data_IF_344230183034
#
_entry.id   IF_344230183034
#
_cell.length_a   1.000
_cell.length_b   1.000
_cell.length_c   1.000
_cell.angle_alpha   90.00
_cell.angle_beta   90.00
_cell.angle_gamma   90.00
#
_symmetry.space_group_name_H-M   'P 1'
#
loop_
_entity.id
_entity.type
_entity.pdbx_description
1 polymer ?
#
# COMPACT_ATOMS: atom_id res chain seq x y z
N UNK A 1 -16.70 17.37 -18.07
CA UNK A 1 -15.93 16.84 -18.20
C UNK A 1 -16.58 15.03 -19.11
N UNK A 2 -16.55 14.87 -20.04
CA UNK A 2 -16.24 13.47 -20.84
C UNK A 2 -15.83 12.36 -19.81
N UNK A 3 -15.78 11.37 -19.49
CA UNK A 3 -15.20 10.22 -18.74
C UNK A 3 -14.55 9.64 -19.80
N UNK A 4 -13.57 9.75 -20.21
CA UNK A 4 -12.58 8.91 -21.32
C UNK A 4 -10.95 8.12 -20.72
N UNK A 5 -11.78 6.80 -21.04
CA UNK A 5 -10.46 5.91 -20.84
C UNK A 5 -9.37 5.76 -21.36
N UNK A 6 -9.66 6.49 -22.41
CA UNK A 6 -8.55 6.03 -23.70
C UNK A 6 -7.10 6.78 -23.25
N UNK A 7 -5.86 6.04 -23.46
CA UNK A 7 -4.67 6.33 -23.00
C UNK A 7 -4.53 7.85 -23.92
N UNK A 8 -4.13 8.64 -23.48
CA UNK A 8 -2.97 9.24 -24.28
C UNK A 8 -1.57 8.87 -25.25
N UNK A 9 -1.40 9.84 -26.34
CA UNK A 9 -0.16 9.53 -27.13
C UNK A 9 1.14 9.27 -25.70
N UNK A 10 1.05 10.47 -24.85
CA UNK A 10 2.04 10.06 -23.57
C UNK A 10 2.08 9.00 -22.88
N UNK A 11 0.73 9.04 -22.39
CA UNK A 11 0.64 7.29 -21.89
C UNK A 11 0.57 6.20 -22.35
N UNK A 12 0.82 6.67 -23.41
CA UNK A 12 0.40 4.94 -24.38
C UNK A 12 2.25 5.14 -24.45
N UNK A 13 2.95 6.00 -24.29
CA UNK A 13 4.30 6.08 -24.78
C UNK A 13 4.49 5.53 -23.23
N UNK A 14 4.43 6.13 -22.11
CA UNK A 14 4.35 5.42 -20.90
C UNK A 14 4.46 4.11 -20.35
N UNK A 15 3.09 3.85 -21.00
CA UNK A 15 2.92 2.19 -20.63
C UNK A 15 4.10 1.27 -21.70
N UNK A 16 4.01 1.57 -22.57
CA UNK A 16 5.06 1.06 -23.48
C UNK A 16 6.55 0.48 -22.87
N UNK A 17 6.93 1.89 -22.66
CA UNK A 17 8.21 1.68 -21.71
C UNK A 17 8.48 0.89 -20.36
N UNK A 18 7.32 1.35 -19.96
CA UNK A 18 7.12 0.55 -18.22
C UNK A 18 6.79 -1.19 -18.20
N UNK A 19 6.15 -1.38 -19.33
CA UNK A 19 6.49 -2.83 -20.43
C UNK A 19 7.54 -3.17 -20.88
N UNK A 20 8.16 -2.58 -21.79
CA UNK A 20 9.55 -2.89 -22.09
C UNK A 20 10.12 -3.30 -20.92
N UNK A 21 10.73 -2.43 -19.83
CA UNK A 21 11.53 -2.73 -18.90
C UNK A 21 11.09 -3.86 -18.33
N UNK A 22 9.87 -3.87 -17.88
CA UNK A 22 8.92 -4.75 -16.83
C UNK A 22 9.70 -6.73 -17.63
N UNK A 23 9.36 -6.78 -18.97
CA UNK A 23 9.32 -7.58 -20.04
C UNK A 23 10.74 -7.86 -20.35
N UNK A 24 11.79 -6.68 -20.78
CA UNK A 24 13.29 -7.30 -21.16
C UNK A 24 14.39 -7.33 -19.74
N UNK A 25 14.19 -6.20 -18.79
CA UNK A 25 14.96 -6.17 -17.81
C UNK A 25 14.61 -7.41 -16.27
N UNK A 26 13.33 -6.86 -16.01
CA UNK A 26 13.01 -7.60 -14.92
C UNK A 26 12.30 -8.78 -15.12
N UNK A 27 11.89 -9.65 -15.63
CA UNK A 27 11.02 -10.75 -16.10
C UNK A 27 12.64 -12.00 -15.92
N UNK A 28 13.68 -11.54 -16.67
CA UNK A 28 14.42 -12.75 -16.70
C UNK A 28 15.08 -12.63 -15.66
N UNK A 29 15.37 -11.96 -14.39
CA UNK A 29 15.69 -12.25 -13.02
C UNK A 29 14.55 -12.97 -11.97
N UNK A 30 13.20 -12.81 -12.56
CA UNK A 30 12.17 -13.16 -11.26
C UNK A 30 12.31 -14.38 -10.72
N UNK A 31 12.31 -15.67 -11.66
CA UNK A 31 12.49 -16.95 -11.26
C UNK A 31 13.82 -17.12 -10.55
N UNK A 32 14.67 -16.86 -10.82
CA UNK A 32 16.07 -17.30 -10.40
C UNK A 32 16.09 -16.44 -8.81
N UNK A 33 15.48 -14.91 -8.67
CA UNK A 33 15.17 -14.45 -7.29
C UNK A 33 14.25 -15.04 -6.55
N UNK A 34 13.09 -15.53 -6.74
CA UNK A 34 11.96 -16.13 -6.17
C UNK A 34 12.32 -17.88 -5.73
N UNK A 35 12.63 -18.32 -6.60
CA UNK A 35 13.73 -19.53 -5.97
C UNK A 35 14.84 -19.53 -5.30
N UNK A 36 15.29 -18.13 -4.80
CA UNK A 36 16.33 -18.52 -4.26
C UNK A 36 16.34 -18.18 -2.76
N UNK A 37 16.48 -19.25 -2.09
CA UNK A 37 16.27 -19.53 -0.60
C UNK A 37 16.49 -18.25 0.43
N UNK A 38 17.82 -17.94 0.24
CA UNK A 38 18.41 -16.34 0.81
C UNK A 38 17.86 -15.35 0.57
N UNK A 39 16.45 -14.64 1.55
CA UNK A 39 15.87 -13.94 0.67
C UNK A 39 16.59 -12.62 0.49
N UNK A 40 18.32 -12.38 0.99
CA UNK A 40 18.89 -10.78 1.10
C UNK A 40 19.55 -11.40 -0.20
N UNK A 41 19.43 -12.64 -0.70
CA UNK A 41 20.33 -12.62 -2.08
C UNK A 41 19.40 -12.48 -3.35
N UNK A 42 18.32 -12.98 -2.96
CA UNK A 42 17.28 -13.43 -3.39
C UNK A 42 16.57 -11.76 -3.50
N UNK A 43 16.58 -10.42 -2.81
CA UNK A 43 16.83 -9.00 -3.20
C UNK A 43 17.45 -8.65 -4.09
N UNK A 44 18.98 -8.77 -3.49
CA UNK A 44 20.43 -8.48 -4.57
C UNK A 44 20.29 -8.92 -5.55
N UNK A 45 19.48 -9.85 -6.17
CA UNK A 45 19.76 -10.47 -7.88
C UNK A 45 19.06 -9.01 -8.54
N UNK A 46 17.93 -8.46 -7.95
CA UNK A 46 16.99 -7.19 -8.51
C UNK A 46 18.03 -5.56 -8.46
N UNK A 47 19.01 -5.94 -8.00
CA UNK A 47 19.60 -4.27 -7.96
C UNK A 47 20.04 -3.65 -9.10
N UNK A 48 20.30 -4.09 -10.39
CA UNK A 48 20.57 -4.01 -11.37
C UNK A 48 19.22 -3.74 -12.33
N UNK A 49 18.16 -4.40 -12.13
CA UNK A 49 16.76 -4.01 -12.26
C UNK A 49 16.63 -2.74 -12.01
N UNK A 50 16.85 -2.86 -10.28
CA UNK A 50 16.73 -1.41 -9.55
C UNK A 50 16.94 -0.45 -10.55
N UNK A 51 18.57 -0.22 -10.74
CA UNK A 51 19.26 0.76 -11.08
C UNK A 51 18.34 1.44 -12.65
N UNK A 52 18.39 0.71 -13.22
CA UNK A 52 17.58 0.83 -14.71
C UNK A 52 16.33 1.27 -14.58
N UNK A 53 15.53 0.77 -13.50
CA UNK A 53 13.69 1.85 -13.23
C UNK A 53 14.37 3.07 -12.99
N UNK A 54 15.51 3.35 -11.80
CA UNK A 54 15.87 4.45 -11.51
C UNK A 54 15.94 5.58 -12.43
N UNK A 55 17.03 5.02 -13.42
CA UNK A 55 17.41 5.77 -14.92
C UNK A 55 16.09 6.02 -15.67
N UNK A 56 15.23 5.33 -15.70
CA UNK A 56 13.74 5.62 -16.70
C UNK A 56 13.12 6.71 -15.49
N UNK A 57 13.51 6.62 -14.38
CA UNK A 57 12.22 7.52 -13.86
C UNK A 57 11.79 7.18 -12.72
N UNK A 58 11.26 5.68 -13.39
CA UNK A 58 9.79 5.01 -12.05
C UNK A 58 10.60 5.07 -10.43
N UNK A 59 11.49 4.90 -10.23
CA UNK A 59 11.77 4.98 -8.54
C UNK A 59 11.30 5.98 -8.22
N UNK A 60 11.24 7.06 -8.60
CA UNK A 60 11.23 8.83 -8.30
C UNK A 60 10.21 9.48 -8.84
N UNK A 61 9.51 9.02 -9.91
CA UNK A 61 8.66 9.71 -10.86
C UNK A 61 7.62 10.27 -10.05
N UNK A 62 7.14 9.81 -9.34
CA UNK A 62 5.94 10.47 -7.87
C UNK A 62 6.09 11.82 -7.28
N UNK A 63 7.29 11.75 -7.13
CA UNK A 63 8.21 13.19 -6.41
C UNK A 63 7.84 14.42 -7.43
N UNK A 64 7.67 15.31 -7.11
CA UNK A 64 7.39 16.92 -7.64
C UNK A 64 8.73 17.38 -8.42
N UNK A 65 8.92 17.98 -9.43
CA UNK A 65 9.89 18.42 -10.07
C UNK A 65 10.84 19.58 -10.04
N UNK A 66 10.03 19.81 -9.04
CA UNK A 66 10.83 21.28 -8.19
C UNK A 66 12.11 20.55 -7.60
N UNK A 67 12.05 19.32 -7.33
CA UNK A 67 13.19 18.50 -6.55
C UNK A 67 13.58 17.27 -7.14
N UNK A 68 13.39 17.36 -8.45
CA UNK A 68 14.18 16.38 -9.56
C UNK A 68 13.03 15.28 -9.78
N UNK A 69 12.22 15.28 -9.15
CA UNK A 69 11.53 14.26 -9.86
C UNK A 69 10.72 14.06 -11.48
N UNK A 70 10.18 13.40 -11.12
CA UNK A 70 9.14 13.45 -12.69
C UNK A 70 7.74 14.11 -12.56
N UNK A 71 7.28 14.54 -11.36
CA UNK A 71 6.09 14.92 -11.42
C UNK A 71 4.96 14.24 -11.65
N UNK A 72 4.81 12.95 -12.17
CA UNK A 72 3.76 12.12 -12.81
C UNK A 72 2.51 11.76 -11.55
N UNK A 73 1.06 11.98 -12.95
CA UNK A 73 -0.03 12.11 -11.83
C UNK A 73 -0.18 10.84 -11.35
N UNK A 74 -1.44 10.82 -10.67
CA UNK A 74 -1.40 9.57 -9.79
C UNK A 74 -2.42 8.41 -11.09
N UNK A 75 -2.56 9.15 -12.23
CA UNK A 75 -3.52 7.99 -12.82
C UNK A 75 -2.10 7.66 -14.16
N UNK A 76 -0.75 7.66 -14.32
CA UNK A 76 0.04 7.87 -14.67
C UNK A 76 0.83 6.84 -13.84
N UNK A 77 0.82 7.30 -12.74
CA UNK A 77 1.38 6.15 -11.89
C UNK A 77 1.01 4.69 -12.04
N UNK A 78 -0.26 4.72 -12.03
CA UNK A 78 -1.08 3.57 -12.35
C UNK A 78 -0.81 2.59 -13.21
N UNK A 79 -0.76 3.44 -14.66
CA UNK A 79 -0.06 3.11 -15.72
C UNK A 79 1.28 2.12 -15.41
N UNK A 80 2.09 2.58 -15.07
CA UNK A 80 3.58 2.16 -14.56
C UNK A 80 3.39 1.04 -13.68
N UNK A 81 2.44 1.40 -12.69
CA UNK A 81 2.45 0.15 -11.63
C UNK A 81 1.91 -1.54 -12.38
N UNK A 82 1.05 -1.30 -12.84
CA UNK A 82 0.14 -2.00 -13.20
C UNK A 82 1.39 -3.36 -14.69
N UNK A 83 1.96 -2.41 -15.52
CA UNK A 83 2.98 -2.94 -16.21
C UNK A 83 4.10 -3.55 -15.31
N UNK A 84 4.71 -2.82 -14.39
CA UNK A 84 5.48 -3.84 -12.98
C UNK A 84 5.36 -4.67 -12.62
N UNK A 85 4.00 -4.61 -12.28
CA UNK A 85 3.35 -5.50 -11.04
C UNK A 85 2.85 -7.24 -12.23
N UNK A 86 2.96 -6.71 -13.48
CA UNK A 86 2.32 -8.13 -13.87
C UNK A 86 3.40 -9.16 -14.21
N UNK A 87 4.93 -8.39 -14.17
CA UNK A 87 6.26 -9.06 -14.14
C UNK A 87 6.69 -10.00 -12.11
N UNK A 88 6.15 -8.49 -11.74
CA UNK A 88 6.89 -9.37 -10.06
C UNK A 88 6.46 -7.93 -9.20
N UNK A 89 5.26 -8.54 -8.43
CA UNK A 89 4.49 -7.16 -7.32
C UNK A 89 5.72 -7.01 -6.26
N UNK A 90 5.94 -7.59 -6.21
CA UNK A 90 7.60 -7.49 -4.99
C UNK A 90 8.45 -6.70 -5.15
N UNK A 91 8.49 -6.53 -6.19
CA UNK A 91 9.40 -5.79 -6.92
C UNK A 91 9.22 -4.13 -6.85
N UNK A 92 7.60 -3.98 -7.61
CA UNK A 92 6.41 -2.94 -7.85
C UNK A 92 7.24 -2.30 -6.12
N UNK A 93 6.36 -2.97 -5.18
CA UNK A 93 6.29 -2.56 -3.50
C UNK A 93 7.80 -2.28 -3.30
N UNK A 94 8.79 -2.24 -4.20
CA UNK A 94 10.17 -1.62 -3.32
C UNK A 94 9.54 -0.15 -3.99
N UNK A 95 9.26 0.12 -5.21
CA UNK A 95 9.27 1.26 -5.38
C UNK A 95 7.73 2.17 -4.52
N UNK A 96 6.70 1.49 -4.62
CA UNK A 96 5.95 1.89 -3.86
C UNK A 96 6.19 2.62 -3.09
N UNK A 97 7.49 1.97 -1.85
CA UNK A 97 7.58 2.02 -0.67
C UNK A 97 8.28 3.43 -0.44
N UNK A 98 9.32 3.50 -1.73
CA UNK A 98 10.01 5.11 -1.67
C UNK A 98 9.09 6.08 -1.39
N UNK A 99 7.84 6.00 -2.47
CA UNK A 99 6.48 6.75 -2.52
C UNK A 99 5.78 7.03 -1.04
N UNK A 100 5.76 5.68 -0.16
CA UNK A 100 5.49 5.95 1.08
C UNK A 100 6.33 6.47 2.27
N UNK A 101 7.42 6.51 2.06
CA UNK A 101 8.54 7.44 2.42
C UNK A 101 8.44 8.44 2.17
N UNK A 102 8.99 9.16 1.76
CA UNK A 102 9.15 10.31 0.40
C UNK A 102 7.88 11.60 0.02
N UNK A 103 6.75 11.00 -0.02
CA UNK A 103 5.75 11.67 0.22
C UNK A 103 5.43 12.38 1.45
N UNK A 104 5.11 12.02 2.42
CA UNK A 104 5.00 12.33 3.59
C UNK A 104 5.86 13.86 3.72
N UNK A 105 7.97 13.87 3.45
CA UNK A 105 8.42 15.05 3.22
C UNK A 105 7.95 15.69 2.10
N UNK A 106 7.05 15.49 0.87
CA UNK A 106 6.46 16.82 0.34
C UNK A 106 5.51 17.37 0.99
N UNK A 107 4.45 16.52 1.78
CA UNK A 107 3.40 17.08 2.71
C UNK A 107 3.94 17.67 3.90
N UNK A 108 4.51 17.53 4.39
CA UNK A 108 4.80 17.64 5.64
C UNK A 108 6.13 18.11 5.90
N UNK A 109 7.41 17.92 5.40
CA UNK A 109 8.30 18.65 5.35
C UNK A 109 8.95 19.85 5.47
N UNK A 110 9.82 20.27 6.45
CA UNK A 110 10.08 21.41 6.04
C UNK A 110 10.78 21.78 4.73
N UNK A 111 10.85 22.68 4.76
CA UNK A 111 11.88 23.54 3.22
C UNK A 111 13.19 23.03 2.94
N UNK A 112 13.49 22.82 4.33
CA UNK A 112 15.09 22.27 4.12
C UNK A 112 15.28 21.00 3.92
N UNK A 113 14.09 19.78 4.90
CA UNK A 113 14.35 18.80 5.05
C UNK A 113 13.57 17.88 3.75
N UNK A 114 12.96 18.86 2.86
CA UNK A 114 12.59 18.79 1.59
C UNK A 114 13.92 18.74 1.00
N UNK A 115 14.37 20.04 0.66
CA UNK A 115 15.64 20.25 -0.26
C UNK A 115 16.77 19.04 0.33
N UNK A 116 16.93 18.87 1.28
CA UNK A 116 18.02 17.56 1.35
C UNK A 116 17.42 16.08 1.41
N UNK A 117 16.29 15.95 1.63
CA UNK A 117 15.74 14.76 1.25
C UNK A 117 15.44 14.13 0.01
N UNK A 118 14.75 14.35 -0.90
CA UNK A 118 14.15 14.94 -1.90
C UNK A 118 15.05 14.66 -2.52
N UNK A 119 15.97 15.87 -2.76
CA UNK A 119 17.21 16.11 -4.04
C UNK A 119 18.19 14.87 -3.88
N UNK A 120 18.41 14.22 -2.68
CA UNK A 120 19.28 13.19 -2.54
C UNK A 120 18.76 11.87 -3.12
N UNK A 121 17.22 11.66 -2.84
CA UNK A 121 16.61 10.46 -3.45
C UNK A 121 16.65 10.77 -5.19
N UNK A 122 16.95 12.08 -5.86
CA UNK A 122 16.08 12.01 -7.22
C UNK A 122 17.96 12.68 -8.31
N UNK A 123 18.75 12.51 -6.87
CA UNK A 123 20.03 12.65 -7.84
C UNK A 123 21.29 11.92 -7.15
N UNK A 124 20.67 10.85 -6.57
CA UNK A 124 21.73 9.21 -6.22
C UNK A 124 22.66 9.13 -7.77
N UNK A 125 24.09 9.47 -7.95
CA UNK A 125 24.46 9.06 -9.50
C UNK A 125 24.82 7.25 -9.66
N UNK A 126 24.62 6.51 -8.71
CA UNK A 126 24.35 4.91 -8.60
C UNK A 126 23.14 4.64 -8.95
N UNK A 127 21.40 5.43 -8.34
CA UNK A 127 20.71 5.10 -9.04
C UNK A 127 20.13 3.98 -7.83
N UNK A 128 20.91 3.86 -6.83
CA UNK A 128 20.47 2.39 -5.65
C UNK A 128 20.22 3.24 -4.67
N UNK A 129 18.71 4.09 -4.73
CA UNK A 129 18.85 4.89 -2.94
C UNK A 129 17.35 4.26 -2.67
N UNK A 130 17.59 3.75 -2.04
CA UNK A 130 16.20 3.75 -1.22
C UNK A 130 15.69 4.24 0.11
N UNK A 131 14.20 4.08 0.03
CA UNK A 131 14.01 5.14 1.52
C UNK A 131 12.74 3.89 1.77
N UNK A 132 13.14 3.89 3.11
CA UNK A 132 11.90 2.91 4.03
C UNK A 132 10.82 3.81 5.31
N UNK A 133 9.38 2.93 4.80
CA UNK A 133 8.46 3.56 5.21
C UNK A 133 8.84 2.22 6.45
N UNK A 134 8.63 2.93 7.44
CA UNK A 134 8.96 2.42 9.18
C UNK A 134 7.49 2.45 10.28
N UNK A 135 6.51 2.09 9.92
CA UNK A 135 5.25 2.45 10.70
C UNK A 135 4.69 0.31 11.65
N UNK A 136 5.14 0.09 11.19
CA UNK A 136 4.58 -1.57 11.71
C UNK A 136 5.41 -2.23 12.51
N UNK A 137 4.71 -2.88 13.89
CA UNK A 137 5.42 -3.16 14.72
C UNK A 137 4.97 -4.72 15.05
N UNK A 138 5.43 -5.43 15.60
CA UNK A 138 5.43 -6.86 15.92
C UNK A 138 5.17 -7.50 17.12
N UNK A 139 4.65 -8.23 17.45
CA UNK A 139 4.54 -8.81 18.79
C UNK A 139 6.05 -9.11 19.44
N UNK A 140 5.64 -8.65 20.73
CA UNK A 140 7.00 -8.16 21.74
C UNK A 140 7.49 -6.84 21.46
N UNK A 141 6.42 -5.80 21.01
CA UNK A 141 7.52 -4.46 21.12
C UNK A 141 6.80 -4.12 22.80
N UNK A 142 7.76 -3.26 23.22
CA UNK A 142 6.98 -2.75 24.44
C UNK A 142 6.42 -2.14 24.73
N UNK A 143 5.35 -1.62 23.72
CA UNK A 143 4.52 -0.50 23.57
C UNK A 143 3.29 -1.72 23.19
N UNK A 144 3.60 -3.15 23.07
CA UNK A 144 2.70 -3.65 22.23
C UNK A 144 2.34 -3.61 20.63
N UNK A 145 1.46 -4.57 20.17
CA UNK A 145 1.31 -4.54 18.63
C UNK A 145 0.49 -3.30 18.37
N UNK A 146 1.45 -2.41 17.61
CA UNK A 146 1.14 -1.60 16.86
C UNK A 146 0.99 -1.56 15.23
N UNK A 147 0.18 -2.87 15.10
CA UNK A 147 0.27 -3.16 13.90
C UNK A 147 -1.12 -2.73 13.11
N UNK A 148 -1.39 -1.61 12.59
CA UNK A 148 -2.95 -0.85 11.78
C UNK A 148 -3.75 -1.86 11.25
N UNK A 149 -2.78 -3.37 10.59
CA UNK A 149 -3.45 -4.12 9.77
C UNK A 149 -4.26 -5.13 11.11
N UNK A 150 -4.11 -4.87 12.36
CA UNK A 150 -4.82 -5.77 13.31
C UNK A 150 -6.06 -4.92 14.25
N UNK A 151 -7.26 -5.48 14.01
CA UNK A 151 -8.29 -4.79 14.58
C UNK A 151 -8.32 -4.56 15.69
N UNK A 152 -7.16 -5.18 16.73
CA UNK A 152 -7.04 -5.18 18.29
C UNK A 152 -5.93 -4.61 18.38
N UNK A 153 -6.07 -3.58 17.85
CA UNK A 153 -4.12 -3.12 18.15
C UNK A 153 -4.53 -2.31 19.51
N UNK A 154 -2.76 -2.89 20.59
CA UNK A 154 -2.89 -1.78 21.61
C UNK A 154 -3.24 -0.88 21.61
N UNK A 155 -4.21 -0.65 22.57
CA UNK A 155 -4.56 0.83 22.96
C UNK A 155 -3.67 1.88 23.14
N UNK A 156 -2.30 1.67 23.61
CA UNK A 156 -1.20 2.86 23.41
C UNK A 156 -0.42 3.26 22.12
N UNK A 157 -1.01 2.19 21.41
CA UNK A 157 -0.52 2.39 19.64
C UNK A 157 1.19 1.77 19.50
N UNK A 158 1.44 2.78 18.62
CA UNK A 158 2.93 2.49 18.93
C UNK A 158 3.52 2.98 19.68
N UNK A 159 5.01 1.79 19.93
CA UNK A 159 5.26 1.42 20.89
C UNK A 159 7.04 1.96 20.75
N UNK A 160 7.46 2.40 19.78
CA UNK A 160 8.29 2.72 19.56
C UNK A 160 8.42 3.97 19.88
N UNK A 161 9.41 4.86 20.54
CA UNK A 161 9.56 5.97 21.75
C UNK A 161 10.60 6.94 21.34
N UNK A 162 10.60 7.95 21.11
CA UNK A 162 11.49 9.13 20.65
C UNK A 162 11.40 10.20 22.03
N UNK A 163 12.60 9.97 22.47
CA UNK A 163 12.48 11.27 23.89
C UNK A 163 13.48 12.07 23.59
N UNK A 164 12.75 13.78 23.91
CA UNK A 164 13.78 14.59 23.26
C UNK A 164 14.45 15.08 24.84
N UNK A 165 16.13 14.60 24.09
CA UNK A 165 17.28 15.41 24.94
C UNK A 165 17.22 16.88 24.67
N UNK A 166 16.88 17.53 25.64
CA UNK A 166 16.77 19.03 25.02
C UNK A 166 18.53 19.87 25.06
N UNK A 167 19.38 19.24 26.46
CA UNK A 167 20.51 19.72 26.19
C UNK A 167 21.41 19.69 24.89
N UNK A 168 20.95 18.49 24.33
CA UNK A 168 21.66 18.45 22.68
C UNK A 168 20.91 18.35 21.83
N UNK A 169 19.78 18.81 22.09
CA UNK A 169 18.84 19.01 20.49
C UNK A 169 18.75 17.99 19.66
N UNK A 170 18.45 16.58 20.64
CA UNK A 170 18.51 15.25 19.79
C UNK A 170 17.08 14.72 20.29
N UNK A 171 16.60 13.32 19.75
CA UNK A 171 15.43 12.57 20.11
C UNK A 171 16.16 11.20 20.02
N UNK A 172 16.19 10.81 21.52
CA UNK A 172 16.56 9.43 21.50
C UNK A 172 15.35 8.37 21.46
N UNK A 173 15.68 7.28 20.35
CA UNK A 173 14.90 6.42 20.30
C UNK A 173 14.96 5.01 20.96
N UNK A 174 14.02 4.49 20.92
CA UNK A 174 14.14 3.01 21.38
C UNK A 174 12.99 2.40 21.18
N UNK A 175 13.28 1.23 20.90
CA UNK A 175 11.95 0.47 20.46
C UNK A 175 12.15 -0.49 19.23
N UNK A 176 11.57 -1.61 18.63
CA UNK A 176 11.34 -2.18 17.73
C UNK A 176 10.09 -2.28 16.33
N UNK A 177 10.52 -1.66 15.38
CA UNK A 177 9.90 -2.03 14.12
C UNK A 177 9.43 -3.31 13.55
N UNK A 178 8.98 -3.72 12.77
CA UNK A 178 8.66 -4.77 12.43
C UNK A 178 7.63 -5.03 10.82
N UNK A 179 8.17 -5.62 9.52
CA UNK A 179 7.48 -5.14 8.26
C UNK A 179 8.03 -4.42 7.84
N UNK A 180 8.67 -3.59 8.42
CA UNK A 180 8.84 -2.26 7.15
C UNK A 180 9.96 -2.52 6.00
N UNK A 181 9.60 -2.69 4.69
CA UNK A 181 10.26 -2.56 3.23
C UNK A 181 11.38 -1.51 3.02
N UNK A 182 12.15 -1.93 2.37
CA UNK A 182 13.02 -1.70 2.04
C UNK A 182 13.88 -0.71 3.31
N UNK A 183 13.91 -1.55 4.57
CA UNK A 183 14.30 -0.74 5.61
C UNK A 183 15.68 -0.99 5.68
N UNK A 184 15.97 -2.21 5.89
CA UNK A 184 17.54 -2.95 5.57
C UNK A 184 18.51 -2.30 4.66
N UNK A 185 18.01 -1.77 3.34
CA UNK A 185 18.95 -1.44 2.23
C UNK A 185 19.60 -2.97 1.53
N UNK A 186 20.18 -2.69 0.93
CA UNK A 186 20.86 -3.52 -0.10
C UNK A 186 21.81 -4.49 0.65
N UNK A 187 22.37 -3.96 1.78
CA UNK A 187 23.49 -4.86 2.35
C UNK A 187 22.87 -4.47 3.93
N UNK A 188 21.82 -5.02 4.16
CA UNK A 188 21.46 -4.69 5.37
C UNK A 188 21.96 -3.95 6.51
N UNK A 189 22.60 -2.94 5.74
CA UNK A 189 22.67 -1.82 6.90
C UNK A 189 21.69 -0.28 6.36
N UNK A 190 20.71 -0.51 6.24
CA UNK A 190 19.85 0.62 6.35
C UNK A 190 19.38 1.08 4.91
N UNK A 191 18.59 1.25 4.63
CA UNK A 191 17.88 2.05 3.47
C UNK A 191 18.81 3.55 3.76
N UNK A 192 18.73 4.65 2.41
CA UNK A 192 19.46 5.79 2.64
C UNK A 192 18.50 6.74 3.67
N UNK A 193 17.31 6.60 3.83
CA UNK A 193 16.66 6.92 4.82
C UNK A 193 15.77 6.11 5.41
N UNK A 194 15.15 5.95 6.39
CA UNK A 194 14.06 4.98 7.04
C UNK A 194 13.25 6.33 7.57
N UNK A 195 11.95 6.63 7.93
CA UNK A 195 11.11 7.95 7.79
C UNK A 195 10.29 6.43 8.81
N UNK A 196 10.42 6.93 9.87
CA UNK A 196 9.64 6.37 11.33
C UNK A 196 8.65 6.98 11.73
N UNK A 197 7.65 6.26 12.05
CA UNK A 197 6.18 6.90 13.17
C UNK A 197 6.82 6.17 14.47
N UNK A 198 6.87 7.38 15.39
CA UNK A 198 7.16 7.41 16.52
C UNK A 198 6.46 7.87 17.61
N UNK A 199 6.42 7.72 19.03
CA UNK A 199 6.08 8.21 20.45
C UNK A 199 7.09 9.61 20.29
N UNK A 200 6.38 10.26 20.09
CA UNK A 200 7.01 11.25 21.03
C UNK A 200 6.61 12.34 22.33
N UNK A 201 4.91 11.79 22.28
CA UNK A 201 4.36 12.22 23.26
C UNK A 201 3.88 10.86 24.33
N UNK A 202 4.47 10.31 25.40
CA UNK A 202 3.99 8.73 26.18
C UNK A 202 2.90 9.29 26.72
N UNK A 203 2.63 10.60 27.01
CA UNK A 203 1.18 10.68 27.59
C UNK A 203 0.09 10.25 27.13
N UNK A 204 0.50 10.24 25.77
CA UNK A 204 -0.98 10.49 25.07
C UNK A 204 -0.78 8.76 24.40
N UNK A 205 -2.20 8.26 24.49
CA UNK A 205 -2.59 6.94 23.90
C UNK A 205 -2.77 6.36 22.46
N UNK A 206 -3.20 5.72 22.05
CA UNK A 206 -3.75 4.98 20.92
C UNK A 206 -2.52 6.28 19.63
N UNK A 207 -3.23 6.90 18.80
CA UNK A 207 -2.83 7.42 17.47
C UNK A 207 -2.24 9.02 18.17
N UNK A 208 -2.50 9.61 19.05
CA UNK A 208 -2.34 10.88 19.54
C UNK A 208 -0.86 10.58 19.86
N UNK A 209 -0.13 11.94 20.01
CA UNK A 209 1.24 11.92 20.21
C UNK A 209 2.31 11.07 19.49
N UNK A 210 1.89 10.88 18.28
CA UNK A 210 3.03 9.78 17.10
C UNK A 210 3.22 11.63 16.82
N UNK A 211 4.77 11.20 15.98
CA UNK A 211 5.54 12.31 15.04
C UNK A 211 6.06 11.33 14.12
N UNK A 212 6.27 12.32 12.99
CA UNK A 212 7.35 11.33 11.92
C UNK A 212 9.00 11.53 12.37
N UNK A 213 9.39 10.84 12.09
CA UNK A 213 10.76 11.20 12.06
C UNK A 213 11.88 10.48 11.07
N UNK A 214 12.76 11.04 10.47
CA UNK A 214 13.90 10.62 9.43
C UNK A 214 14.91 10.12 10.19
N UNK A 215 15.47 8.69 9.82
CA UNK A 215 16.31 8.60 10.60
C UNK A 215 17.52 7.87 9.33
N UNK A 216 18.85 8.89 9.12
CA UNK A 216 19.26 8.50 8.31
C UNK A 216 19.96 7.17 8.11
N UNK A 217 20.92 6.76 7.04
CA UNK A 217 21.58 5.54 7.14
C UNK A 217 22.98 6.12 7.28
N UNK A 218 23.40 4.77 8.34
CA UNK A 218 24.09 4.61 9.32
C UNK A 218 23.99 5.57 10.91
N UNK A 219 23.06 5.58 11.08
CA UNK A 219 22.75 6.43 12.38
C UNK A 219 22.97 5.28 14.21
N UNK A 220 23.94 5.59 14.46
CA UNK A 220 24.01 4.70 15.55
C UNK A 220 23.23 4.25 16.06
N UNK A 221 23.10 3.27 17.08
CA UNK A 221 21.96 2.34 17.87
C UNK A 221 21.09 2.20 16.78
N UNK A 222 21.50 1.80 15.83
CA UNK A 222 20.14 1.19 14.69
C UNK A 222 20.90 -0.16 14.31
N UNK A 223 19.97 -1.50 14.16
CA UNK A 223 20.07 -3.01 13.63
C UNK A 223 19.36 -3.48 12.72
N UNK A 224 19.17 -3.97 12.21
CA UNK A 224 18.75 -4.78 11.08
C UNK A 224 18.47 -6.51 11.45
N UNK A 225 17.44 -7.32 11.36
CA UNK A 225 17.62 -8.38 11.48
C UNK A 225 17.24 -9.08 9.96
N UNK A 226 17.61 -10.39 9.90
CA UNK A 226 17.25 -10.81 8.79
C UNK A 226 16.11 -10.60 8.25
N UNK A 227 16.24 -10.70 6.67
CA UNK A 227 14.63 -10.45 5.91
C UNK A 227 14.03 -11.90 6.26
N UNK A 228 12.52 -11.45 6.35
CA UNK A 228 11.62 -12.66 6.48
C UNK A 228 11.22 -13.01 5.34
N UNK A 229 11.69 -14.94 5.23
CA UNK A 229 10.72 -15.49 4.21
C UNK A 229 9.30 -15.65 4.13
N UNK A 230 8.71 -15.06 3.78
CA UNK A 230 7.15 -15.08 2.69
C UNK A 230 6.77 -15.48 2.02
N UNK A 231 5.60 -16.01 2.16
CA UNK A 231 4.36 -16.32 0.95
C UNK A 231 4.25 -15.91 -0.37
N UNK A 232 4.65 -14.73 -0.69
CA UNK A 232 4.47 -13.90 -1.70
C UNK A 232 4.83 -12.68 -1.65
N UNK A 233 5.40 -11.44 -2.94
CA UNK A 233 6.01 -10.61 -2.88
C UNK A 233 7.29 -10.88 -2.02
N UNK A 234 8.23 -11.80 -2.45
CA UNK A 234 9.71 -12.35 -2.17
C UNK A 234 10.57 -11.45 -2.33
N UNK A 235 10.28 -10.83 -3.71
CA UNK A 235 11.36 -9.58 -4.27
C UNK A 235 11.58 -8.38 -3.21
N UNK A 236 10.24 -8.12 -2.18
CA UNK A 236 10.56 -7.12 -1.44
C UNK A 236 11.04 -7.30 -0.22
N UNK A 237 12.13 -6.45 0.29
CA UNK A 237 12.67 -6.75 1.55
C UNK A 237 12.11 -6.38 2.66
N UNK A 238 12.01 -7.41 3.70
CA UNK A 238 10.91 -6.91 5.18
C UNK A 238 11.62 -7.33 5.60
N UNK A 239 12.30 -6.53 7.44
CA UNK A 239 12.97 -6.99 8.44
C UNK A 239 12.45 -6.62 9.27
N UNK A 240 12.97 -6.53 10.62
CA UNK A 240 12.86 -6.17 11.73
C UNK A 240 13.77 -4.83 12.03
N UNK A 241 13.28 -3.95 12.53
CA UNK A 241 14.46 -2.77 13.12
C UNK A 241 14.81 -2.66 14.31
N UNK A 242 15.37 -2.29 15.22
CA UNK A 242 15.72 -2.19 16.75
C UNK A 242 16.57 -0.84 16.84
N UNK A 243 15.78 -0.31 17.62
CA UNK A 243 16.32 1.22 18.15
C UNK A 243 16.74 0.99 19.53
N UNK A 244 18.15 1.59 19.73
CA UNK A 244 18.77 1.13 21.07
C UNK A 244 19.40 2.40 21.60
N UNK A 245 19.35 3.38 21.76
CA UNK A 245 19.44 5.06 22.57
C UNK A 245 20.22 5.27 21.21
N UNK A 246 19.24 5.15 19.97
CA UNK A 246 19.68 6.02 18.69
C UNK A 246 19.19 7.36 18.77
N UNK A 247 20.02 7.95 18.11
CA UNK A 247 20.17 9.43 18.58
C UNK A 247 19.82 10.04 17.24
N UNK A 248 18.92 11.23 16.89
CA UNK A 248 18.94 11.88 15.75
C UNK A 248 18.47 12.98 16.16
N UNK A 249 18.97 14.13 15.40
CA UNK A 249 19.06 15.25 15.52
C UNK A 249 17.11 15.92 15.61
N UNK A 250 16.97 16.90 16.24
CA UNK A 250 15.25 17.31 16.06
C UNK A 250 15.09 17.88 15.01
N UNK A 251 15.78 18.51 13.99
CA UNK A 251 15.66 19.02 12.43
C UNK A 251 15.31 17.45 12.23
N UNK A 252 15.34 16.44 12.22
CA UNK A 252 15.17 15.26 11.58
C UNK A 252 13.61 15.17 11.75
N UNK A 253 12.88 15.43 12.79
CA UNK A 253 11.07 15.59 13.31
C UNK A 253 10.59 16.30 12.15
N UNK A 254 9.31 15.78 11.83
CA UNK A 254 8.60 16.30 10.85
C UNK A 254 7.51 16.14 11.76
N UNK A 255 6.08 17.04 11.14
CA UNK A 255 4.56 16.31 11.66
C UNK A 255 4.39 15.82 13.02
N UNK A 256 5.08 17.06 13.83
CA UNK A 256 5.48 16.90 15.42
C UNK A 256 3.45 16.87 16.13
N UNK A 257 3.13 15.69 16.55
CA UNK A 257 1.97 15.22 16.91
C UNK A 257 0.88 14.84 16.19
N UNK A 258 1.03 15.31 14.81
CA UNK A 258 0.22 14.87 13.70
C UNK A 258 0.87 13.42 12.87
N UNK A 259 1.40 12.42 13.77
CA UNK A 259 2.29 11.20 13.00
C UNK A 259 0.62 10.21 12.35
N UNK A 260 -0.10 10.41 13.01
CA UNK A 260 -1.30 9.63 12.56
C UNK A 260 -2.01 10.13 11.33
N UNK A 261 -2.11 11.23 11.05
CA UNK A 261 -2.11 12.06 9.66
C UNK A 261 -1.16 11.35 8.70
N UNK A 262 0.06 11.68 9.38
CA UNK A 262 1.05 11.33 7.88
C UNK A 262 0.76 10.19 7.69
N UNK A 263 0.49 9.15 8.40
CA UNK A 263 0.23 7.88 8.33
C UNK A 263 -1.25 7.59 7.29
N UNK A 264 -2.13 8.19 7.56
CA UNK A 264 -3.28 8.45 6.76
C UNK A 264 -3.22 8.80 5.62
N UNK A 265 -2.40 10.00 5.49
CA UNK A 265 -2.13 10.53 4.34
C UNK A 265 -1.11 9.10 3.13
N UNK A 266 -0.66 8.95 3.52
CA UNK A 266 0.67 8.03 3.42
C UNK A 266 -0.26 7.07 2.56
N UNK A 267 -1.06 5.85 3.22
CA UNK A 267 -1.64 4.66 3.15
C UNK A 267 -3.08 5.05 1.98
N UNK A 268 -3.45 6.33 2.04
CA UNK A 268 -4.28 6.93 1.23
C UNK A 268 -3.83 7.05 -0.20
N UNK A 269 -3.01 7.42 -0.57
CA UNK A 269 -1.98 7.52 -1.63
C UNK A 269 -1.52 6.73 -2.39
N UNK A 270 -0.92 5.04 -1.68
CA UNK A 270 -0.45 3.87 -1.92
C UNK A 270 -1.88 3.38 -2.78
N UNK A 271 -2.79 3.27 -1.79
CA UNK A 271 -4.19 2.67 -1.97
C UNK A 271 -4.26 2.16 -3.61
N UNK A 272 -4.70 3.30 -4.49
CA UNK A 272 -5.01 2.99 -5.64
C UNK A 272 -3.81 2.13 -6.16
N UNK A 273 -2.53 2.59 -6.15
CA UNK A 273 -1.41 1.64 -6.59
C UNK A 273 -1.50 0.82 -6.55
N UNK A 274 -1.46 0.24 -4.68
CA UNK A 274 -2.12 -1.27 -4.35
C UNK A 274 -3.12 -1.94 -4.93
N UNK A 275 -4.47 -1.32 -5.23
CA UNK A 275 -5.19 -1.81 -5.92
C UNK A 275 -5.14 -1.75 -7.63
N UNK A 276 -4.09 -1.36 -7.88
CA UNK A 276 -3.55 -1.34 -9.32
C UNK A 276 -2.46 -2.94 -9.97
N UNK A 277 -1.80 -3.06 -8.64
CA UNK A 277 -1.16 -4.14 -8.38
C UNK A 277 -1.31 -5.20 -8.43
N UNK A 278 -2.17 -5.26 -7.96
CA UNK A 278 -3.45 -6.72 -7.70
C UNK A 278 -4.07 -6.81 -9.21
N UNK A 279 -4.40 -5.97 -9.80
CA UNK A 279 -4.47 -6.16 -11.07
C UNK A 279 -3.84 -6.40 -12.26
N UNK A 280 -2.30 -6.19 -11.89
CA UNK A 280 -1.17 -6.59 -12.76
C UNK A 280 -0.98 -7.98 -12.73
N UNK A 281 -1.34 -8.85 -11.31
CA UNK A 281 -0.90 -10.14 -10.98
C UNK A 281 -2.27 -10.64 -11.71
N UNK A 282 -3.15 -10.53 -11.48
CA UNK A 282 -4.23 -11.18 -12.13
C UNK A 282 -4.27 -11.03 -13.61
N UNK A 283 -4.01 -10.13 -14.38
CA UNK A 283 -4.10 -10.20 -15.61
C UNK A 283 -2.88 -10.62 -15.92
N UNK A 284 -1.81 -11.10 -15.20
CA UNK A 284 -0.65 -12.36 -16.07
C UNK A 284 -0.94 -13.67 -15.85
N UNK A 285 -1.80 -13.92 -14.84
CA UNK A 285 -2.46 -14.57 -14.62
C UNK A 285 -3.61 -15.49 -15.29
N UNK A 286 -4.54 -14.43 -15.51
CA UNK A 286 -5.17 -14.79 -16.84
C UNK A 286 -4.33 -14.27 -18.65
N UNK A 287 -3.94 -13.62 -18.99
CA UNK A 287 -3.27 -13.95 -20.17
C UNK A 287 -2.55 -15.30 -20.09
N UNK A 288 -1.94 -15.97 -19.20
CA UNK A 288 -1.09 -16.76 -19.22
C UNK A 288 -1.68 -17.81 -19.38
N UNK A 289 -3.16 -18.06 -18.43
CA UNK A 289 -4.10 -19.56 -18.84
C UNK A 289 -5.09 -19.25 -19.66
N UNK A 290 -5.49 -18.35 -20.26
CA UNK A 290 -5.96 -18.12 -21.58
C UNK A 290 -5.01 -18.61 -22.88
N UNK A 291 -4.00 -17.82 -23.34
CA UNK A 291 -2.84 -18.73 -24.00
C UNK A 291 -2.74 -20.43 -23.84
N UNK A 292 -2.42 -20.92 -22.60
CA UNK A 292 -2.67 -22.24 -22.78
C UNK A 292 -4.17 -22.58 -22.69
N UNK A 293 -5.14 -22.43 -22.75
CA UNK A 293 -6.39 -22.74 -22.44
C UNK A 293 -6.74 -23.02 -23.93
N UNK A 294 -5.92 -22.16 -24.62
CA UNK A 294 -5.92 -22.04 -26.44
C UNK A 294 -5.07 -23.07 -27.07
N UNK A 295 -4.38 -23.58 -26.31
CA UNK A 295 -3.35 -24.51 -27.56
C UNK A 295 -3.41 -26.07 -26.45
N UNK A 296 -3.57 -25.91 -25.34
CA UNK A 296 -3.92 -27.54 -24.56
C UNK A 296 -4.99 -28.19 -24.79
N UNK A 297 -5.14 -29.38 -25.11
CA UNK A 297 -6.33 -30.24 -25.77
C UNK A 297 -6.88 -31.05 -24.37
N UNK A 298 -6.17 -31.28 -23.31
CA UNK A 298 -6.56 -32.30 -22.16
C UNK A 298 -6.43 -33.62 -23.00
N UNK A 299 -6.13 -34.20 -23.67
CA UNK A 299 -6.34 -35.46 -24.81
C UNK A 299 -7.32 -35.45 -25.82
N UNK A 300 -8.33 -34.59 -25.54
CA UNK A 300 -9.44 -34.59 -26.68
C UNK A 300 -9.09 -33.83 -28.15
N UNK A 301 -9.69 -34.01 -28.95
CA UNK A 301 -9.25 -33.35 -30.42
C UNK A 301 -9.16 -31.45 -30.47
N UNK A 302 -9.85 -30.87 -29.34
CA UNK A 302 -10.34 -29.15 -29.47
C UNK A 302 -9.22 -28.96 -28.28
N UNK A 303 -8.89 -27.49 -28.11
CA UNK A 303 -8.41 -26.83 -26.99
C UNK A 303 -9.31 -26.87 -26.44
N UNK A 304 -8.84 -26.84 -24.96
CA UNK A 304 -9.83 -26.88 -23.71
C UNK A 304 -11.16 -25.02 -24.09
N UNK A 305 -10.51 -24.42 -24.17
CA UNK A 305 -10.71 -22.88 -24.84
C UNK A 305 -12.21 -22.95 -25.38
N UNK A 306 -12.93 -24.34 -26.26
CA UNK A 306 -13.82 -24.78 -26.90
C UNK A 306 -15.08 -24.92 -25.58
N UNK A 307 -14.32 -25.64 -24.78
CA UNK A 307 -15.51 -25.67 -23.37
C UNK A 307 -15.68 -24.75 -22.53
N UNK A 308 -17.12 -24.69 -23.07
CA UNK A 308 -18.28 -23.40 -22.21
C UNK A 308 -17.97 -23.71 -20.94
N UNK A 309 -17.51 -24.38 -20.38
CA UNK A 309 -17.40 -23.75 -18.56
C UNK A 309 -15.75 -23.65 -18.12
N UNK A 310 -14.75 -23.62 -19.55
CA UNK A 310 -13.07 -23.09 -19.43
C UNK A 310 -13.73 -21.29 -19.83
N UNK A 311 -14.59 -21.32 -20.87
CA UNK A 311 -15.04 -19.90 -21.72
C UNK A 311 -15.38 -19.10 -20.76
N UNK A 312 -16.42 -19.60 -19.39
CA UNK A 312 -17.36 -18.53 -18.70
C UNK A 312 -15.90 -18.90 -17.29
N UNK A 313 -14.99 -19.11 -16.90
CA UNK A 313 -14.53 -19.03 -15.55
C UNK A 313 -13.36 -17.85 -16.02
N UNK A 314 -12.96 -18.24 -17.43
CA UNK A 314 -12.18 -16.79 -17.86
C UNK A 314 -12.68 -15.51 -18.22
N UNK A 315 -14.04 -15.75 -18.97
CA UNK A 315 -15.19 -14.56 -18.67
C UNK A 315 -15.18 -13.97 -17.47
N UNK A 316 -15.23 -14.74 -16.67
CA UNK A 316 -15.43 -13.83 -15.31
C UNK A 316 -14.09 -13.39 -15.11
N UNK A 317 -13.34 -13.83 -14.85
CA UNK A 317 -11.92 -13.42 -14.58
C UNK A 317 -11.63 -12.31 -15.49
N UNK A 318 -11.63 -11.95 -16.96
CA UNK A 318 -11.30 -10.60 -17.72
C UNK A 318 -12.23 -9.46 -16.96
N UNK A 319 -13.87 -10.12 -16.45
CA UNK A 319 -14.86 -8.74 -16.17
C UNK A 319 -14.19 -8.54 -15.23
N UNK A 320 -13.57 -9.60 -13.97
CA UNK A 320 -13.34 -8.45 -12.24
C UNK A 320 -11.74 -7.96 -13.05
N UNK A 321 -11.29 -7.98 -13.83
CA UNK A 321 -9.77 -7.53 -13.96
C UNK A 321 -9.84 -6.00 -14.84
N UNK A 322 -11.18 -6.08 -15.19
CA UNK A 322 -11.86 -4.26 -16.00
C UNK A 322 -12.40 -4.04 -15.15
N UNK A 323 -13.04 -4.69 -14.33
CA UNK A 323 -13.79 -3.78 -13.14
C UNK A 323 -12.84 -3.49 -12.22
N UNK A 324 -12.22 -4.04 -11.92
CA UNK A 324 -11.03 -3.42 -10.63
C UNK A 324 -9.79 -2.21 -11.47
N UNK A 325 -9.64 -2.37 -12.81
CA UNK A 325 -8.81 -1.31 -13.19
C UNK A 325 -9.70 0.04 -13.10
N UNK A 326 -11.05 0.12 -13.67
CA UNK A 326 -11.83 1.01 -13.78
C UNK A 326 -11.77 1.90 -12.19
N UNK A 327 -11.91 0.84 -11.22
CA UNK A 327 -12.47 1.18 -9.87
C UNK A 327 -11.27 2.11 -9.38
N UNK A 328 -9.87 0.77 -9.76
CA UNK A 328 -8.34 1.67 -9.39
C UNK A 328 -7.65 2.95 -10.27
N UNK A 329 -8.27 3.32 -11.37
CA UNK A 329 -8.31 4.36 -12.23
C UNK A 329 -9.12 5.74 -11.05
N UNK A 330 -10.31 5.48 -11.13
CA UNK A 330 -11.20 6.03 -10.36
C UNK A 330 -10.84 6.64 -9.32
N UNK A 331 -9.98 5.85 -8.98
CA UNK A 331 -9.66 6.17 -6.85
C UNK A 331 -7.99 7.27 -7.21
N UNK A 332 -7.60 6.88 -8.49
CA UNK A 332 -6.37 7.34 -8.74
C UNK A 332 -6.83 9.47 -9.03
N UNK A 333 -7.39 9.35 -9.65
CA UNK A 333 -8.00 10.43 -10.83
C UNK A 333 -8.51 10.98 -9.48
N UNK A 334 -9.70 10.63 -8.74
CA UNK A 334 -9.40 10.77 -7.36
C UNK A 334 -8.69 12.03 -6.47
N UNK A 335 -7.18 11.25 -6.56
CA UNK A 335 -6.42 11.30 -5.49
C UNK A 335 -5.37 12.74 -6.52
N UNK A 336 -5.79 12.59 -7.97
CA UNK A 336 -4.92 14.14 -8.45
C UNK A 336 -6.06 15.06 -8.52
N UNK A 337 -7.57 15.03 -8.40
CA UNK A 337 -8.25 16.15 -8.06
C UNK A 337 -8.50 16.96 -6.61
N UNK A 338 -8.46 15.34 -5.72
CA UNK A 338 -8.60 16.33 -4.05
C UNK A 338 -7.87 15.75 -3.16
N UNK A 339 -6.75 15.15 -3.43
CA UNK A 339 -5.17 14.71 -3.00
C UNK A 339 -6.46 13.75 -1.59
N UNK A 340 -5.78 14.16 -0.50
CA UNK A 340 -5.97 13.25 0.69
C UNK A 340 -7.83 13.32 1.19
N UNK A 341 -8.21 14.01 0.17
CA UNK A 341 -9.68 13.96 0.55
C UNK A 341 -10.32 12.57 -0.29
N UNK A 342 -9.41 12.18 -1.03
CA UNK A 342 -10.26 11.06 -2.11
C UNK A 342 -9.93 9.67 -1.30
N UNK A 343 -9.51 9.69 0.07
CA UNK A 343 -9.07 8.45 0.80
C UNK A 343 -10.17 7.11 0.77
N UNK A 344 -11.45 7.56 0.58
CA UNK A 344 -12.46 6.85 1.10
C UNK A 344 -12.56 5.53 -0.05
N UNK A 345 -12.57 6.43 -1.59
CA UNK A 345 -12.04 5.96 -2.96
C UNK A 345 -11.32 5.21 -2.92
N UNK A 346 -9.75 5.73 -2.57
CA UNK A 346 -8.60 4.94 -2.57
C UNK A 346 -8.46 3.39 -1.42
N UNK A 347 -9.32 3.07 -0.31
CA UNK A 347 -9.35 2.37 0.63
C UNK A 347 -10.54 1.38 0.17
N UNK A 348 -11.48 1.96 -0.82
CA UNK A 348 -12.53 0.82 -1.16
C UNK A 348 -11.88 0.29 -2.48
N UNK A 349 -11.03 1.01 -3.63
CA UNK A 349 -10.35 0.51 -4.84
C UNK A 349 -9.75 -0.70 -3.79
N UNK A 350 -8.61 -0.54 -3.04
CA UNK A 350 -7.81 -1.23 -2.56
C UNK A 350 -8.22 -2.58 -1.76
N UNK A 351 -9.16 -2.46 -1.33
CA UNK A 351 -9.97 -3.49 -0.23
C UNK A 351 -11.10 -4.29 -1.14
N UNK A 352 -11.77 -3.69 -2.24
CA UNK A 352 -12.19 -4.71 -3.47
C UNK A 352 -11.14 -5.00 -4.31
N UNK A 353 -10.34 -4.57 -4.94
CA UNK A 353 -9.43 -5.09 -5.73
C UNK A 353 -8.56 -5.69 -5.29
N UNK A 354 -8.10 -6.22 -4.40
CA UNK A 354 -7.33 -7.23 -3.12
C UNK A 354 -8.13 -8.76 -3.16
N UNK A 355 -9.32 -8.05 -2.52
CA UNK A 355 -10.75 -9.41 -2.51
C UNK A 355 -10.75 -10.30 -3.59
N UNK A 356 -11.13 -9.30 -4.67
CA UNK A 356 -11.60 -10.00 -5.98
C UNK A 356 -10.80 -10.48 -6.67
N UNK A 357 -9.98 -10.08 -6.75
CA UNK A 357 -8.23 -10.25 -7.72
C UNK A 357 -7.76 -11.73 -7.26
N UNK A 358 -7.71 -11.78 -6.15
CA UNK A 358 -7.10 -12.91 -5.42
C UNK A 358 -7.81 -14.11 -5.52
N UNK A 359 -9.56 -13.87 -5.28
CA UNK A 359 -10.42 -15.10 -5.96
C UNK A 359 -10.46 -15.14 -7.81
N UNK A 360 -9.55 -13.86 -8.20
CA UNK A 360 -9.65 -14.16 -9.81
C UNK A 360 -8.48 -14.97 -10.15
N UNK A 361 -7.36 -14.97 -9.52
CA UNK A 361 -5.99 -15.69 -9.91
C UNK A 361 -6.41 -16.81 -9.61
N UNK A 362 -7.36 -17.78 -7.85
CA UNK A 362 -7.75 -18.90 -8.11
C UNK A 362 -8.80 -19.49 -9.43
N UNK A 363 -9.66 -18.45 -10.01
CA UNK A 363 -10.17 -19.05 -10.75
C UNK A 363 -9.76 -19.51 -12.03
N UNK A 364 -8.77 -18.57 -12.57
CA UNK A 364 -7.57 -18.90 -13.21
C UNK A 364 -6.88 -20.46 -13.46
N UNK A 365 -6.50 -21.00 -12.41
CA UNK A 365 -6.32 -22.25 -11.76
C UNK A 365 -7.27 -23.21 -11.96
N UNK A 366 -8.69 -22.82 -11.66
CA UNK A 366 -9.20 -23.95 -11.98
C UNK A 366 -9.61 -23.97 -13.58
N UNK A 367 -9.49 -23.44 -14.11
CA UNK A 367 -9.21 -23.41 -15.53
C UNK A 367 -8.08 -24.44 -16.45
N UNK A 368 -7.16 -24.45 -15.68
CA UNK A 368 -6.21 -25.45 -15.98
C UNK A 368 -6.29 -26.80 -14.74
N UNK A 369 -7.20 -26.63 -13.86
CA UNK A 369 -7.06 -27.82 -13.18
C UNK A 369 -5.81 -28.25 -12.12
N UNK A 370 -5.24 -29.50 -12.70
CA UNK A 370 -4.34 -29.84 -11.62
C UNK A 370 -3.05 -29.74 -12.21
N UNK A 371 -3.18 -29.39 -13.82
CA UNK A 371 -1.79 -28.43 -14.18
C UNK A 371 -1.62 -27.42 -13.63
N UNK A 372 -2.10 -26.40 -12.99
CA UNK A 372 -2.09 -25.26 -12.16
C UNK A 372 -1.10 -25.40 -10.83
N UNK A 373 -0.97 -27.32 -10.53
CA UNK A 373 -0.06 -27.22 -8.81
C UNK A 373 1.53 -27.20 -9.72
N UNK A 374 1.55 -27.35 -10.91
CA UNK A 374 2.86 -28.07 -11.66
C UNK A 374 3.73 -26.34 -11.18
N UNK A 375 4.67 -26.49 -10.66
CA UNK A 375 5.53 -25.47 -10.67
C UNK A 375 6.46 -25.05 -11.96
N UNK A 376 6.55 -25.66 -12.47
CA UNK A 376 7.06 -25.51 -14.41
C UNK A 376 5.56 -24.34 -14.62
N UNK A 377 4.41 -24.54 -14.52
CA UNK A 377 3.83 -22.76 -14.37
C UNK A 377 3.77 -22.04 -13.65
N UNK A 378 4.43 -20.37 -14.10
CA UNK A 378 4.12 -19.27 -13.17
C UNK A 378 2.94 -19.11 -12.20
N UNK A 379 1.59 -19.59 -12.86
CA UNK A 379 0.07 -19.64 -12.06
C UNK A 379 0.30 -19.79 -10.36
N UNK A 380 1.16 -21.06 -9.54
CA UNK A 380 1.04 -20.74 -8.36
C UNK A 380 2.06 -19.79 -7.72
N UNK A 381 2.83 -19.01 -8.10
CA UNK A 381 3.41 -17.96 -7.80
C UNK A 381 2.34 -16.81 -8.01
N UNK A 382 1.51 -16.49 -9.36
CA UNK A 382 0.44 -15.84 -8.86
C UNK A 382 -0.37 -15.54 -8.23
N UNK A 383 -0.37 -16.64 -7.67
CA UNK A 383 -1.38 -16.74 -6.39
C UNK A 383 -0.61 -16.94 -5.31
N UNK A 384 0.63 -16.80 -4.72
CA UNK A 384 1.25 -16.78 -3.90
C UNK A 384 1.12 -15.14 -3.53
N UNK A 385 1.36 -14.21 -4.73
CA UNK A 385 1.56 -12.67 -5.13
C UNK A 385 0.28 -12.16 -4.64
N UNK A 386 -0.97 -12.71 -5.11
CA UNK A 386 -2.07 -12.02 -5.11
C UNK A 386 -2.80 -12.38 -3.48
N UNK A 387 -2.04 -13.72 -2.82
CA UNK A 387 -2.67 -13.76 -0.89
C UNK A 387 -1.76 -12.54 -0.60
N UNK A 388 -1.34 -11.72 -0.84
CA UNK A 388 -0.64 -10.68 -0.07
C UNK A 388 -1.19 -9.21 -0.47
N UNK A 389 -2.03 -9.21 -1.18
CA UNK A 389 -2.99 -7.53 -1.33
C UNK A 389 -3.69 -7.64 -0.63
N UNK A 390 -4.40 -8.59 -0.01
CA UNK A 390 -5.56 -8.43 1.36
C UNK A 390 -4.70 -8.07 2.89
N UNK A 391 -3.58 -7.92 2.75
CA UNK A 391 -2.72 -8.50 4.06
C UNK A 391 -1.83 -6.93 3.93
N UNK A 392 -1.12 -6.86 2.56
CA UNK A 392 -0.33 -5.37 2.87
C UNK A 392 -0.64 -3.87 2.68
N UNK A 393 0.08 -2.90 2.82
CA UNK A 393 -0.23 -1.71 2.56
C UNK A 393 -1.81 -1.39 3.35
N UNK A 394 -0.65 -1.37 4.82
CA UNK A 394 -2.45 -1.17 6.11
C UNK A 394 -3.33 -1.99 5.94
N UNK A 395 -3.22 -3.33 5.37
CA UNK A 395 -4.79 -4.32 5.44
C UNK A 395 -5.89 -3.94 4.99
N UNK A 396 -6.79 -4.55 4.37
CA UNK A 396 -7.50 -4.33 4.74
C UNK A 396 -8.55 -4.57 5.26
N UNK A 397 -9.12 -5.91 6.68
CA UNK A 397 -9.37 -5.50 7.46
C UNK A 397 -8.82 -4.43 8.77
N UNK A 398 -7.85 -4.33 8.81
CA UNK A 398 -7.00 -3.69 10.30
C UNK A 398 -7.23 -2.09 9.64
N UNK A 399 -6.83 -1.59 8.81
CA UNK A 399 -7.05 0.28 8.48
C UNK A 399 -7.84 0.18 7.47
N UNK A 400 -7.92 -0.28 6.21
CA UNK A 400 -8.72 0.16 4.93
C UNK A 400 -10.31 0.48 5.31
N UNK A 401 -10.92 -0.56 5.87
CA UNK A 401 -12.14 -1.12 6.52
C UNK A 401 -12.63 0.35 7.39
N UNK A 402 -11.65 0.23 8.62
CA UNK A 402 -11.71 1.25 8.79
C UNK A 402 -11.88 2.62 8.68
N UNK A 403 -11.22 3.00 7.61
CA UNK A 403 -11.32 4.26 7.16
C UNK A 403 -12.37 4.46 6.26
N UNK A 404 -13.05 3.46 5.47
CA UNK A 404 -14.49 3.54 5.03
C UNK A 404 -15.20 3.68 5.80
N UNK A 405 -15.04 2.64 6.88
CA UNK A 405 -16.49 2.99 8.27
C UNK A 405 -16.30 4.46 9.05
N UNK A 406 -15.17 4.54 9.45
CA UNK A 406 -14.75 6.59 9.84
C UNK A 406 -15.27 7.36 9.01
N UNK A 407 -15.51 7.25 7.59
CA UNK A 407 -16.10 8.34 6.62
C UNK A 407 -17.41 8.12 7.15
N UNK A 408 -17.91 7.12 7.01
CA UNK A 408 -19.38 7.11 7.17
C UNK A 408 -20.18 7.09 8.24
N UNK A 409 -19.13 7.16 9.07
CA UNK A 409 -19.62 7.76 10.61
C UNK A 409 -20.24 9.41 10.91
N UNK A 410 -19.25 9.97 10.26
CA UNK A 410 -19.12 11.50 9.47
C UNK A 410 -20.88 12.14 9.47
N UNK A 411 -21.62 12.66 10.02
CA UNK A 411 -22.92 13.06 9.80
C UNK A 411 -23.13 13.57 8.72
N UNK A 412 -22.29 14.21 7.73
CA UNK A 412 -21.49 15.09 6.95
C UNK A 412 -21.80 14.11 5.63
N UNK A 413 -21.45 13.02 5.62
CA UNK A 413 -20.73 11.87 4.40
C UNK A 413 -22.24 12.06 3.44
N UNK A 414 -22.11 11.94 2.86
CA UNK A 414 -23.11 12.25 1.36
C UNK A 414 -22.31 10.53 0.61
N UNK A 415 -23.34 9.68 0.43
CA UNK A 415 -22.58 8.75 -0.25
C UNK A 415 -22.68 9.25 -2.52
N UNK A 416 -23.75 10.12 -2.17
CA UNK A 416 -23.40 10.40 -3.63
C UNK A 416 -22.65 11.16 -4.20
N UNK A 417 -21.51 12.03 -3.59
CA UNK A 417 -20.74 12.81 -3.44
C UNK A 417 -19.50 12.15 -4.35
N UNK A 418 -19.56 10.26 -4.15
CA UNK A 418 -18.62 9.63 -4.94
C UNK A 418 -19.28 9.80 -6.75
N UNK A 419 -20.37 9.12 -6.43
CA UNK A 419 -21.44 8.84 -8.25
C UNK A 419 -21.12 10.52 -8.68
N UNK A 420 -20.99 11.53 -7.90
CA UNK A 420 -21.13 12.86 -8.48
C UNK A 420 -20.13 13.23 -8.97
N UNK A 421 -18.72 12.66 -8.46
CA UNK A 421 -17.50 13.34 -8.73
C UNK A 421 -17.25 14.20 -7.70
N UNK A 422 -17.74 14.52 -6.67
CA UNK A 422 -17.66 15.68 -6.03
C UNK A 422 -16.63 15.42 -4.37
N UNK A 423 -15.97 16.47 -4.23
CA UNK A 423 -15.17 16.62 -2.86
C UNK A 423 -16.13 15.90 -1.94
N UNK A 424 -15.26 14.58 -1.23
CA UNK A 424 -15.75 13.89 -0.10
C UNK A 424 -15.17 15.01 1.49
N UNK A 425 -16.25 15.75 1.40
CA UNK A 425 -16.07 16.52 2.57
C UNK A 425 -15.76 15.75 3.95
N UNK A 426 -14.82 16.40 4.69
CA UNK A 426 -14.40 15.39 5.82
C UNK A 426 -14.42 16.84 6.91
N UNK A 427 -15.10 17.20 8.29
CA UNK A 427 -14.19 17.89 9.46
C UNK A 427 -13.27 16.53 10.10
N UNK A 428 -12.51 17.25 9.95
CA UNK A 428 -10.93 16.91 10.47
C UNK A 428 -10.88 15.71 11.52
N UNK A 429 -11.86 15.20 12.06
CA UNK A 429 -11.71 14.66 13.29
C UNK A 429 -11.55 12.96 13.16
N UNK A 430 -10.48 12.47 12.51
CA UNK A 430 -10.32 11.37 12.68
C UNK A 430 -9.64 11.00 14.18
N UNK A 431 -9.71 12.41 15.33
CA UNK A 431 -9.28 11.90 16.36
C UNK A 431 -10.63 11.11 17.45
N UNK A 432 -11.41 10.95 17.41
CA UNK A 432 -12.74 10.45 17.78
C UNK A 432 -12.56 8.55 17.05
N UNK A 433 -11.96 7.81 15.95
CA UNK A 433 -12.44 7.10 15.91
C UNK A 433 -11.34 6.04 16.58
N UNK A 434 -10.02 6.47 16.68
CA UNK A 434 -8.88 5.30 17.21
C UNK A 434 -9.34 5.49 18.85
N UNK A 435 -9.87 6.48 19.39
CA UNK A 435 -9.83 6.72 20.49
C UNK A 435 -11.24 5.54 20.92
N UNK A 436 -12.65 5.96 20.43
CA UNK A 436 -13.36 5.32 20.47
C UNK A 436 -12.76 3.31 20.40
N UNK A 437 -12.42 2.89 19.45
CA UNK A 437 -11.90 1.83 19.40
C UNK A 437 -10.78 1.49 21.09
N UNK A 438 -10.40 1.80 20.98
CA UNK A 438 -9.23 1.80 22.01
C UNK A 438 -9.30 1.81 23.25
N UNK A 439 -10.44 2.70 23.55
CA UNK A 439 -10.84 3.06 25.30
C UNK A 439 -11.93 1.79 25.67
N UNK A 440 -12.36 1.15 24.82
CA UNK A 440 -13.33 0.00 25.24
C UNK A 440 -14.15 1.57 25.39
N UNK A 441 -14.79 2.91 25.69
CA UNK A 441 -15.48 3.30 26.38
C UNK A 441 -16.71 3.09 27.01
N UNK A 442 -16.31 2.99 27.58
CA UNK A 442 -17.17 2.40 29.02
C UNK A 442 -19.08 3.17 28.62
N UNK A 443 -20.28 2.38 28.40
CA UNK A 443 -21.40 2.68 28.09
C UNK A 443 -21.99 3.74 28.60
N UNK A 444 -20.97 4.82 29.30
CA UNK A 444 -21.90 5.80 30.03
C UNK A 444 -21.64 7.16 29.30
N UNK A 445 -21.55 7.24 28.03
CA UNK A 445 -21.55 8.53 26.55
C UNK A 445 -22.34 8.24 25.46
N UNK A 446 -23.29 7.45 25.59
CA UNK A 446 -24.23 7.06 24.99
C UNK A 446 -25.65 7.92 25.82
N UNK A 447 -25.85 9.25 25.31
CA UNK A 447 -26.69 9.41 26.23
C UNK A 447 -28.08 8.88 25.83
N UNK A 448 -28.90 8.55 27.04
CA UNK A 448 -29.93 7.99 27.03
C UNK A 448 -31.27 8.85 25.68
N UNK A 449 -31.11 8.23 24.07
CA UNK A 449 -32.47 8.55 23.73
C UNK A 449 -33.46 7.92 24.39
N UNK A 450 -34.09 8.64 25.38
CA UNK A 450 -35.47 8.43 25.78
C UNK A 450 -36.05 8.47 24.61
N UNK A 451 -37.09 7.17 24.27
CA UNK A 451 -37.54 7.20 22.94
C UNK A 451 -38.79 7.81 22.81
N UNK A 452 -39.31 9.11 22.26
CA UNK A 452 -40.44 9.65 21.88
C UNK A 452 -41.55 9.30 22.10
N UNK A 453 -42.80 8.86 23.15
CA UNK A 453 -43.83 8.39 23.04
C UNK A 453 -44.64 8.24 21.56
N UNK A 454 -44.71 7.23 21.11
CA UNK A 454 -45.77 7.37 19.86
C UNK A 454 -46.80 7.90 20.13
N UNK A 455 -47.09 9.39 19.24
CA UNK A 455 -48.70 9.29 18.95
C UNK A 455 -49.51 8.31 18.78
N UNK A 456 -50.70 8.59 19.47
CA UNK A 456 -51.51 7.94 19.37
C UNK A 456 -52.75 8.10 18.23
N UNK A 457 -52.01 8.51 16.82
CA UNK A 457 -53.23 8.52 15.86
C UNK A 457 -52.25 7.85 14.41
N UNK A 458 -52.09 6.93 14.63
CA UNK A 458 -52.51 6.08 13.23
C UNK A 458 -52.72 4.54 13.08
N UNK A 459 -53.64 3.96 14.08
CA UNK A 459 -54.01 2.77 14.01
C UNK A 459 -55.38 3.01 13.60
N UNK A 460 -56.06 3.70 13.08
CA UNK A 460 -57.65 3.74 12.12
C UNK A 460 -57.68 3.88 10.89
N UNK A 461 -56.18 3.59 10.20
CA UNK A 461 -55.87 3.76 8.55
C UNK A 461 -56.31 2.85 7.81
N UNK A 462 -56.06 1.39 8.43
CA UNK A 462 -55.73 -0.11 7.89
C UNK A 462 -56.21 -0.85 8.09
N UNK A 463 -57.73 -0.43 8.36
CA UNK A 463 -59.24 -1.40 8.32
C UNK A 463 -60.21 -0.94 7.07
N UNK A 464 -59.80 -0.69 5.68
CA UNK A 464 -61.02 -0.39 4.88
C UNK A 464 -60.01 -0.27 3.96
N UNK A 465 -59.32 -1.24 2.76
CA UNK A 465 -59.43 -1.40 1.37
C UNK A 465 -59.32 -3.07 1.31
#
# INVERSE_FOLDING_TARGET
MTIDFTLSTAQQRLQRIAREFAVEILQPLVKAADEEPDTQQAFQKLKGAYVECYKLGFATGFLPKRYGGGGISNVDLQIVAEEITAVDPGFATVLLVNGLALMPLVWFGSPEQRRTWLQQATSDPRGEYLAGWTVSEGAGSPGGTANFDHPGAHPTGIGLVAKLDKGRGEYVLNGTKYWPCNAGGWDLKGANVNVCIVRTDPQKGGTSGLSAIIVPRGTPGVSYGQPISKLGHRLCQNNSIVFNDCRVSQENVFARGDGDLVISKAFTWSGPVAAIAAVGVARSAYEYVLKWAKTYTGGGNLPIMHHQPVGYLLAEVAMKIEACRAFSWKAAHYLDQYDSEGHAVGAMAKVFCGETLFGAVFRSMQAMGVNALDKQHPIEKFLREAAVFPLYDAGNIGMQMRKIWGVMLDPHFDPRAIADSRKIAFKKSMEGVGTFIATGATRSAVGKVEPKPRSARSAAALRKR
#
